data_IF_267253971663
#
_entry.id   IF_267253971663
#
_cell.length_a   1.000
_cell.length_b   1.000
_cell.length_c   1.000
_cell.angle_alpha   90.00
_cell.angle_beta   90.00
_cell.angle_gamma   90.00
#
_symmetry.space_group_name_H-M   'P 1'
#
loop_
_entity.id
_entity.type
_entity.pdbx_description
1 polymer ?
#
# COMPACT_ATOMS: atom_id res chain seq x y z
N UNK A 1 8.65 -25.00 -3.58
CA UNK A 1 7.89 -25.56 -2.16
C UNK A 1 7.40 -24.46 -1.63
N UNK A 2 5.71 -24.98 -1.76
CA UNK A 2 5.06 -24.33 -1.50
C UNK A 2 4.93 -23.90 0.19
N UNK A 3 5.93 -22.60 0.38
CA UNK A 3 5.70 -21.59 1.51
C UNK A 3 4.44 -21.91 2.27
N UNK A 4 4.03 -22.54 2.92
CA UNK A 4 3.21 -22.32 4.50
C UNK A 4 2.91 -20.80 4.65
N UNK A 5 2.36 -20.25 4.64
CA UNK A 5 1.90 -19.12 4.35
C UNK A 5 1.39 -18.86 6.12
N UNK A 6 1.97 -18.54 6.68
CA UNK A 6 1.37 -18.02 8.13
C UNK A 6 0.81 -17.23 8.04
N UNK A 7 -0.76 -16.72 8.60
CA UNK A 7 -0.82 -15.17 9.03
C UNK A 7 -0.69 -14.82 10.26
N UNK A 8 -0.26 -13.70 10.52
CA UNK A 8 0.36 -13.39 12.06
C UNK A 8 -1.20 -13.50 12.86
N UNK A 9 -1.37 -13.87 13.85
CA UNK A 9 -2.16 -14.02 14.73
C UNK A 9 -2.89 -12.23 14.81
N UNK A 10 -3.79 -12.09 15.01
CA UNK A 10 -4.48 -10.63 15.25
C UNK A 10 -4.04 -10.00 16.89
N UNK A 11 -3.61 -8.91 16.79
CA UNK A 11 -3.28 -8.66 18.39
C UNK A 11 -4.43 -7.34 18.89
N UNK A 12 -4.31 -7.59 20.33
CA UNK A 12 -5.24 -7.07 21.10
C UNK A 12 -5.39 -5.82 20.77
N UNK A 13 -6.44 -4.86 20.78
CA UNK A 13 -6.69 -3.82 20.49
C UNK A 13 -5.89 -2.73 21.46
N UNK A 14 -5.93 -3.11 22.71
CA UNK A 14 -5.28 -2.41 23.96
C UNK A 14 -3.20 -2.22 23.82
N UNK A 15 -2.98 -3.39 23.12
CA UNK A 15 -1.80 -3.34 22.28
C UNK A 15 -1.01 -2.57 21.81
N UNK A 16 -2.56 -2.07 20.75
CA UNK A 16 -1.93 -1.63 19.21
C UNK A 16 -2.41 -0.15 19.67
N UNK A 17 -3.59 0.19 19.53
CA UNK A 17 -4.23 1.40 20.25
C UNK A 17 -4.35 2.59 21.60
N UNK A 18 -4.88 1.62 22.24
CA UNK A 18 -4.98 1.63 23.73
C UNK A 18 -3.86 1.93 24.70
N UNK A 19 -4.11 2.00 25.85
CA UNK A 19 -3.64 2.53 27.44
C UNK A 19 -2.21 1.24 27.35
N UNK A 20 -2.09 0.48 26.80
CA UNK A 20 -0.48 -0.40 26.93
C UNK A 20 0.55 0.49 25.77
N UNK A 21 -0.14 0.67 24.96
CA UNK A 21 0.51 1.23 23.77
C UNK A 21 1.41 2.82 24.32
N UNK A 22 2.66 2.34 24.06
CA UNK A 22 3.84 3.40 24.31
C UNK A 22 4.29 4.27 22.87
N UNK A 23 3.92 5.46 22.72
CA UNK A 23 4.19 6.07 21.44
C UNK A 23 5.58 7.01 21.73
N UNK A 24 6.40 7.17 20.92
CA UNK A 24 7.40 8.02 20.91
C UNK A 24 7.95 8.26 19.48
N UNK A 25 8.07 10.01 19.03
CA UNK A 25 8.73 9.90 17.75
C UNK A 25 10.48 9.39 17.73
N UNK A 26 10.38 9.34 16.48
CA UNK A 26 11.65 8.39 16.37
C UNK A 26 12.63 9.12 16.11
N UNK A 27 13.96 9.12 16.69
CA UNK A 27 15.03 9.74 16.84
C UNK A 27 15.22 9.69 14.95
N UNK A 28 15.24 10.59 13.92
CA UNK A 28 15.71 10.37 13.14
C UNK A 28 17.31 10.65 12.80
N UNK A 29 18.06 10.98 13.68
CA UNK A 29 19.12 10.88 13.55
C UNK A 29 20.07 9.71 13.16
N UNK A 30 19.28 8.43 13.78
CA UNK A 30 19.55 6.93 14.13
C UNK A 30 18.63 6.22 13.35
N UNK A 31 19.13 6.50 12.06
CA UNK A 31 18.17 5.83 11.08
C UNK A 31 17.82 4.63 10.50
N UNK A 32 18.84 3.68 11.46
CA UNK A 32 18.82 2.31 11.08
C UNK A 32 18.06 1.69 12.61
N UNK A 33 17.87 2.45 13.55
CA UNK A 33 17.09 2.18 14.58
C UNK A 33 15.70 2.45 14.16
N UNK A 34 15.69 3.38 14.07
CA UNK A 34 14.21 4.07 13.37
C UNK A 34 13.15 2.64 11.77
N UNK A 35 14.32 2.29 11.11
CA UNK A 35 14.19 1.49 9.99
C UNK A 35 13.67 0.14 10.86
N UNK A 36 14.55 -0.31 11.50
CA UNK A 36 14.20 -1.25 12.31
C UNK A 36 13.43 -1.88 13.12
N UNK A 37 12.92 -0.37 13.76
CA UNK A 37 11.68 -0.35 14.82
C UNK A 37 10.11 -0.52 13.38
N UNK A 38 10.02 -0.03 12.99
CA UNK A 38 9.28 -0.01 11.92
C UNK A 38 8.61 -1.00 11.11
N UNK A 39 10.00 -2.13 10.55
CA UNK A 39 9.94 -2.88 10.06
C UNK A 39 9.52 -4.31 11.14
N UNK A 40 9.86 -3.97 12.73
CA UNK A 40 9.66 -4.95 13.42
C UNK A 40 7.81 -5.08 13.94
N UNK A 41 7.39 -3.41 13.82
CA UNK A 41 6.24 -3.23 14.08
C UNK A 41 5.00 -3.99 13.03
N UNK A 42 5.64 -3.71 11.61
CA UNK A 42 5.08 -4.08 10.46
C UNK A 42 4.90 -5.63 10.58
N UNK A 43 5.61 -6.56 10.85
CA UNK A 43 5.56 -7.35 11.19
C UNK A 43 4.35 -8.28 12.25
N UNK A 44 5.20 -7.58 13.31
CA UNK A 44 3.73 -7.89 14.61
C UNK A 44 2.94 -7.84 14.56
N UNK A 45 2.49 -7.11 14.05
CA UNK A 45 0.36 -6.02 14.32
C UNK A 45 0.59 -6.35 12.86
N UNK A 46 0.89 -6.95 11.78
CA UNK A 46 0.50 -7.79 9.93
C UNK A 46 -0.89 -7.31 10.52
N UNK A 47 -1.37 -8.24 10.54
CA UNK A 47 -3.03 -8.38 10.60
C UNK A 47 -3.66 -7.38 11.29
N UNK A 48 -3.82 -6.35 12.29
CA UNK A 48 -4.21 -5.36 12.71
C UNK A 48 -4.20 -4.00 11.49
N UNK A 49 -2.69 -4.14 10.75
CA UNK A 49 -2.33 -3.15 9.69
C UNK A 49 -3.77 -3.41 8.53
N UNK A 50 -3.71 -4.72 8.21
CA UNK A 50 -4.34 -5.05 7.09
C UNK A 50 -5.57 -4.54 7.06
N UNK A 51 -6.03 -4.97 8.88
CA UNK A 51 -7.81 -4.56 8.92
C UNK A 51 -8.05 -2.89 9.12
N UNK A 52 -7.03 -2.52 9.41
CA UNK A 52 -6.90 -0.88 9.38
C UNK A 52 -7.00 -0.21 8.15
N UNK A 53 -6.11 -0.85 7.45
CA UNK A 53 -6.07 -0.51 5.95
C UNK A 53 -7.53 -0.74 5.39
N UNK A 54 -8.09 -2.15 5.52
CA UNK A 54 -9.52 -1.94 4.86
C UNK A 54 -10.46 -1.17 5.11
N UNK A 55 -10.36 -1.11 6.71
CA UNK A 55 -11.23 -0.17 7.69
C UNK A 55 -11.69 0.60 7.02
N UNK A 56 -10.54 1.67 6.75
CA UNK A 56 -10.03 2.75 6.15
C UNK A 56 -10.66 3.37 5.19
N UNK A 57 -10.02 2.12 4.20
CA UNK A 57 -10.29 2.42 2.49
C UNK A 57 -11.96 2.38 2.25
N UNK A 58 -12.82 1.37 3.36
CA UNK A 58 -14.12 1.20 3.12
C UNK A 58 -14.98 2.45 3.20
N UNK A 59 -14.65 3.19 4.60
CA UNK A 59 -14.42 3.93 5.34
C UNK A 59 -14.50 5.22 4.01
N UNK A 60 -13.40 5.74 2.90
CA UNK A 60 -13.43 6.67 1.52
C UNK A 60 -14.19 6.28 1.10
N UNK A 61 -14.65 4.83 0.57
CA UNK A 61 -15.35 4.30 -0.55
C UNK A 61 -16.63 4.47 -0.23
N UNK A 62 -17.42 4.36 1.08
CA UNK A 62 -18.54 5.02 1.76
C UNK A 62 -18.91 6.39 1.69
N UNK A 63 -17.68 7.23 1.76
CA UNK A 63 -18.34 8.77 1.93
C UNK A 63 -17.63 9.16 0.42
N UNK A 64 -16.91 8.60 -0.45
CA UNK A 64 -17.01 9.12 -2.17
C UNK A 64 -17.06 7.63 -3.12
N UNK A 65 -18.40 7.23 -2.88
CA UNK A 65 -18.19 5.80 -3.66
C UNK A 65 -18.38 5.81 -5.44
N UNK A 66 -18.68 7.27 -5.98
CA UNK A 66 -18.48 7.99 -7.39
C UNK A 66 -16.83 8.32 -7.57
N UNK A 67 -16.66 8.93 -6.60
CA UNK A 67 -15.38 9.29 -7.25
C UNK A 67 -14.40 7.82 -6.94
N UNK A 68 -14.73 7.25 -6.04
CA UNK A 68 -13.60 6.13 -5.97
C UNK A 68 -13.61 5.06 -7.26
N UNK A 69 -14.94 4.79 -7.66
CA UNK A 69 -15.20 3.60 -9.05
C UNK A 69 -14.86 4.33 -10.11
N UNK A 70 -14.69 5.75 -10.37
CA UNK A 70 -14.63 6.61 -11.85
C UNK A 70 -12.72 6.46 -11.37
N UNK A 71 -12.48 6.69 -10.44
CA UNK A 71 -11.13 6.90 -10.14
C UNK A 71 -10.22 5.92 -10.64
N UNK A 72 -10.80 4.87 -9.89
CA UNK A 72 -10.23 3.39 -10.52
C UNK A 72 -10.21 2.91 -11.58
N UNK A 73 -11.41 3.78 -12.88
CA UNK A 73 -11.35 3.17 -13.81
C UNK A 73 -10.62 3.92 -15.05
N UNK A 74 -11.02 5.19 -14.43
CA UNK A 74 -9.97 6.02 -15.50
C UNK A 74 -8.37 5.92 -14.95
N UNK A 75 -7.84 5.34 -13.69
CA UNK A 75 -6.51 4.74 -13.83
C UNK A 75 -6.28 3.54 -14.75
N UNK A 76 -7.19 2.31 -14.79
CA UNK A 76 -7.31 1.06 -15.00
C UNK A 76 -7.69 1.86 -16.79
N UNK A 77 -8.21 2.19 -17.25
CA UNK A 77 -7.86 2.78 -18.52
C UNK A 77 -7.12 3.54 -19.20
N UNK A 78 -6.53 4.41 -18.15
CA UNK A 78 -5.11 5.01 -18.78
C UNK A 78 -4.10 3.70 -18.85
N UNK A 79 -3.73 2.84 -17.74
CA UNK A 79 -2.92 1.81 -17.73
C UNK A 79 -3.31 0.80 -18.89
N UNK A 80 -4.62 0.40 -19.01
CA UNK A 80 -4.74 -0.59 -20.07
C UNK A 80 -4.36 0.09 -21.75
N UNK A 81 -4.79 1.69 -21.75
CA UNK A 81 -4.45 1.76 -23.19
C UNK A 81 -3.26 2.03 -23.31
N UNK A 82 -2.82 2.42 -22.21
CA UNK A 82 -1.22 2.35 -21.97
C UNK A 82 -0.58 0.86 -22.69
N UNK A 83 -1.20 -0.28 -21.90
CA UNK A 83 -0.38 -1.45 -22.36
C UNK A 83 -0.83 -2.04 -23.17
N UNK A 84 -1.78 -1.69 -23.70
CA UNK A 84 -2.24 -2.08 -25.30
C UNK A 84 -1.96 -1.18 -26.85
N UNK A 85 -1.22 -0.31 -26.63
CA UNK A 85 -0.76 0.99 -27.35
C UNK A 85 0.22 0.42 -27.21
N UNK A 86 1.51 0.21 -26.25
CA UNK A 86 3.01 -0.46 -26.59
C UNK A 86 2.74 -1.96 -26.83
N UNK A 87 1.91 -2.70 -26.40
CA UNK A 87 1.78 -4.35 -27.44
C UNK A 87 1.75 -4.44 -28.71
N UNK A 88 0.82 -3.30 -29.09
CA UNK A 88 -0.17 -3.38 -30.33
C UNK A 88 0.86 -2.50 -31.51
N UNK A 89 1.56 -2.16 -30.78
CA UNK A 89 2.71 -1.25 -31.61
C UNK A 89 2.41 -0.76 -33.29
N UNK A 90 2.26 -2.04 -34.44
CA UNK A 90 1.86 -1.59 -35.30
C UNK A 90 0.43 -1.32 -35.75
N UNK A 91 -0.38 -1.51 -35.00
CA UNK A 91 -1.76 -1.52 -35.35
C UNK A 91 -1.92 -0.11 -34.98
N UNK A 92 -1.34 0.26 -33.96
CA UNK A 92 -1.63 1.64 -33.22
C UNK A 92 -0.86 2.68 -34.03
N UNK A 93 0.60 1.93 -35.05
CA UNK A 93 1.24 3.29 -35.50
C UNK A 93 0.63 3.05 -37.45
N UNK A 94 0.31 2.25 -37.42
CA UNK A 94 -0.64 2.51 -38.72
C UNK A 94 -2.15 3.40 -38.07
N UNK A 95 -3.04 2.95 -37.51
CA UNK A 95 -4.08 3.82 -37.59
C UNK A 95 -3.40 5.44 -37.28
N UNK A 96 -2.69 5.81 -36.58
CA UNK A 96 -1.66 6.92 -36.56
C UNK A 96 -1.88 7.27 -37.79
N UNK A 97 -1.07 6.58 -39.09
CA UNK A 97 -0.73 7.19 -40.04
C UNK A 97 -2.02 7.09 -41.35
N UNK A 98 -3.21 6.57 -40.79
CA UNK A 98 -4.42 6.18 -42.34
C UNK A 98 -5.39 6.87 -41.43
N UNK A 99 -5.05 7.39 -39.85
CA UNK A 99 -6.75 8.42 -39.76
C UNK A 99 -5.90 9.67 -38.53
N UNK A 100 -5.13 10.51 -38.83
CA UNK A 100 -4.00 11.26 -38.63
C UNK A 100 -5.29 12.51 -38.05
N UNK A 101 -6.28 12.91 -38.19
CA UNK A 101 -7.16 13.73 -37.35
C UNK A 101 -7.63 12.99 -36.16
N UNK A 102 -8.29 11.98 -36.61
CA UNK A 102 -9.07 11.17 -35.37
C UNK A 102 -7.69 10.85 -34.55
N UNK A 103 -6.54 10.66 -34.77
CA UNK A 103 -5.46 10.48 -33.77
C UNK A 103 -5.57 11.73 -32.66
N UNK A 104 -5.99 12.81 -33.62
CA UNK A 104 -5.71 13.68 -32.50
C UNK A 104 -6.65 14.28 -31.92
N UNK A 105 -7.89 14.12 -32.44
CA UNK A 105 -9.41 14.28 -31.63
C UNK A 105 -9.38 13.42 -30.59
N UNK A 106 -8.87 11.98 -30.60
CA UNK A 106 -8.84 10.77 -29.61
C UNK A 106 -7.52 11.59 -28.16
N UNK A 107 -6.96 11.96 -28.58
CA UNK A 107 -5.64 12.14 -27.58
C UNK A 107 -6.47 13.60 -26.95
N UNK A 108 -6.90 14.40 -27.58
CA UNK A 108 -7.48 15.62 -27.14
C UNK A 108 -8.71 15.25 -26.00
N UNK A 109 -9.86 14.48 -26.82
CA UNK A 109 -10.80 13.91 -25.71
C UNK A 109 -10.16 12.76 -24.62
N UNK A 110 -9.37 12.56 -24.52
CA UNK A 110 -9.00 12.16 -23.82
C UNK A 110 -8.11 12.59 -22.28
N UNK A 111 -7.25 13.37 -23.25
CA UNK A 111 -6.89 14.65 -22.31
C UNK A 111 -7.88 15.39 -21.25
N UNK A 112 -8.84 15.81 -22.61
CA UNK A 112 -9.89 16.54 -21.43
C UNK A 112 -10.52 15.82 -20.34
N UNK A 113 -11.08 14.34 -20.64
CA UNK A 113 -11.45 13.37 -19.55
C UNK A 113 -10.60 13.58 -18.16
N UNK A 114 -9.53 13.17 -18.82
CA UNK A 114 -8.56 12.81 -18.15
C UNK A 114 -8.27 13.88 -16.69
N UNK A 115 -8.40 15.30 -17.34
CA UNK A 115 -8.57 16.48 -16.66
C UNK A 115 -9.88 16.79 -15.85
N UNK A 116 -11.04 16.08 -16.22
CA UNK A 116 -12.29 16.14 -15.79
C UNK A 116 -12.54 15.16 -14.57
N UNK A 117 -11.50 13.83 -15.30
CA UNK A 117 -12.02 12.52 -14.12
C UNK A 117 -10.43 13.17 -13.06
N UNK A 118 -9.96 14.42 -12.76
CA UNK A 118 -9.07 13.99 -12.12
C UNK A 118 -8.79 14.13 -10.61
N UNK A 119 -9.97 14.95 -10.10
CA UNK A 119 -10.30 15.04 -8.89
C UNK A 119 -10.81 13.37 -8.56
N UNK A 120 -11.70 12.58 -9.17
CA UNK A 120 -12.18 11.31 -8.56
C UNK A 120 -10.74 10.62 -8.49
N UNK A 121 -9.39 10.69 -9.50
CA UNK A 121 -8.42 10.17 -9.44
C UNK A 121 -7.67 10.35 -8.15
N UNK A 122 -7.34 11.45 -7.89
CA UNK A 122 -7.10 11.97 -6.46
C UNK A 122 -7.80 11.49 -5.22
N UNK A 123 -9.22 11.43 -5.26
CA UNK A 123 -9.63 10.98 -4.25
C UNK A 123 -9.28 9.40 -4.09
N UNK A 124 -9.43 8.69 -5.13
CA UNK A 124 -8.58 6.98 -5.42
C UNK A 124 -7.42 6.93 -5.28
N UNK A 125 -6.57 7.59 -5.69
CA UNK A 125 -5.43 7.49 -5.19
C UNK A 125 -5.08 7.48 -3.20
N UNK A 126 -5.36 8.73 -3.27
CA UNK A 126 -5.66 9.22 -1.37
C UNK A 126 -6.18 8.28 -0.41
N UNK A 127 -7.18 7.55 -0.96
CA UNK A 127 -8.31 6.77 -0.86
C UNK A 127 -6.93 5.31 -0.53
N UNK A 128 -5.93 5.21 -1.15
CA UNK A 128 -5.40 4.00 -1.28
C UNK A 128 -4.24 4.55 -0.37
N UNK A 129 -3.56 5.33 -0.44
CA UNK A 129 -2.55 6.15 -0.14
C UNK A 129 -2.60 6.03 1.48
N UNK A 130 -3.94 6.92 1.94
CA UNK A 130 -3.77 7.42 3.26
C UNK A 130 -3.88 6.12 4.08
N UNK A 131 -4.71 4.97 4.20
CA UNK A 131 -4.26 3.86 5.04
C UNK A 131 -3.05 4.03 5.36
N UNK A 132 -2.14 3.67 4.10
CA UNK A 132 -0.67 3.53 4.19
C UNK A 132 0.02 4.15 5.27
N UNK A 133 -0.37 5.55 4.93
CA UNK A 133 0.62 6.16 5.91
C UNK A 133 0.43 6.27 7.28
N UNK A 134 -1.32 6.17 7.15
CA UNK A 134 -1.90 5.72 8.66
C UNK A 134 -0.68 4.38 9.48
N UNK A 135 -0.35 3.13 8.90
CA UNK A 135 0.20 2.87 9.40
C UNK A 135 1.50 2.71 9.47
N UNK A 136 2.32 3.21 7.99
CA UNK A 136 3.68 3.92 8.95
C UNK A 136 3.95 4.81 10.27
N UNK A 137 3.00 5.68 10.21
CA UNK A 137 2.90 6.55 11.19
C UNK A 137 2.98 5.72 12.86
N UNK A 138 1.45 4.82 12.34
CA UNK A 138 1.99 3.73 13.50
C UNK A 138 3.01 2.98 13.63
N UNK A 139 3.74 2.95 12.66
CA UNK A 139 4.46 1.80 12.92
C UNK A 139 6.08 2.34 13.30
N UNK A 140 6.30 3.79 13.22
CA UNK A 140 7.19 4.32 13.12
C UNK A 140 6.85 4.89 14.89
N UNK A 141 6.19 5.55 15.10
CA UNK A 141 5.74 6.24 16.77
C UNK A 141 5.70 4.68 17.65
N UNK A 142 5.31 3.82 17.46
CA UNK A 142 5.20 2.56 18.16
C UNK A 142 6.18 2.02 18.75
N UNK A 143 6.01 1.90 20.24
CA UNK A 143 7.53 1.68 21.10
C UNK A 143 7.02 0.50 21.51
N UNK A 144 8.26 -0.47 21.18
CA UNK A 144 7.66 -1.98 21.97
C UNK A 144 8.05 -2.60 23.10
N UNK A 145 6.86 -2.96 24.37
CA UNK A 145 7.99 -3.13 25.05
C UNK A 145 8.49 -3.84 25.91
N UNK A 146 9.74 -4.21 26.09
CA UNK A 146 10.50 -4.99 26.93
C UNK A 146 10.05 -6.75 26.79
N UNK A 147 8.82 -6.56 27.34
CA UNK A 147 7.94 -7.96 27.37
C UNK A 147 7.23 -8.44 26.51
N UNK A 148 7.29 -7.46 25.45
CA UNK A 148 6.68 -7.96 23.80
C UNK A 148 8.10 -8.26 22.93
N UNK A 149 9.43 -7.78 23.66
CA UNK A 149 10.72 -8.31 22.80
C UNK A 149 11.21 -9.63 23.12
N UNK A 150 10.95 -10.01 24.58
CA UNK A 150 11.29 -11.26 24.58
C UNK A 150 9.98 -12.41 24.36
N UNK A 151 8.74 -12.20 24.45
CA UNK A 151 7.31 -13.05 23.59
C UNK A 151 7.71 -13.48 21.98
N UNK A 152 8.10 -12.22 21.26
CA UNK A 152 7.93 -12.58 20.03
C UNK A 152 9.72 -13.13 19.48
N UNK A 153 10.44 -13.17 20.42
CA UNK A 153 11.76 -13.90 20.00
C UNK A 153 11.16 -15.73 19.62
N UNK A 154 9.86 -16.28 20.44
CA UNK A 154 9.95 -18.05 19.94
C UNK A 154 8.77 -17.74 18.59
N UNK A 155 7.55 -16.37 18.93
CA UNK A 155 6.84 -16.46 17.60
C UNK A 155 7.78 -15.51 15.94
N UNK A 156 9.01 -14.98 15.84
CA UNK A 156 9.68 -14.37 14.82
C UNK A 156 9.82 -15.61 14.12
N UNK A 157 9.97 -16.81 14.16
CA UNK A 157 10.40 -17.70 13.27
C UNK A 157 9.02 -18.20 12.40
N UNK A 158 8.12 -17.81 12.99
CA UNK A 158 6.77 -18.18 12.13
C UNK A 158 6.23 -16.74 11.09
N UNK A 159 6.64 -15.51 11.94
CA UNK A 159 6.57 -13.99 11.12
C UNK A 159 6.82 -14.38 10.00
N UNK A 160 8.40 -14.47 10.07
CA UNK A 160 9.24 -14.35 8.58
C UNK A 160 8.24 -15.21 7.38
N UNK A 161 6.89 -16.21 7.08
CA UNK A 161 6.48 -16.41 6.63
C UNK A 161 5.34 -15.88 6.57
N UNK A 162 5.28 -14.91 7.10
CA UNK A 162 3.88 -13.58 6.74
C UNK A 162 3.99 -13.28 5.67
N UNK A 163 2.67 -12.86 4.88
CA UNK A 163 2.80 -11.91 3.54
C UNK A 163 3.08 -10.85 3.50
N UNK A 164 3.48 -10.09 4.75
CA UNK A 164 4.27 -9.01 5.31
C UNK A 164 5.76 -9.35 5.07
N UNK A 165 6.41 -10.31 5.26
CA UNK A 165 7.23 -10.67 5.82
C UNK A 165 8.16 -10.89 4.21
N UNK A 166 7.47 -12.00 4.01
CA UNK A 166 7.32 -12.22 1.95
C UNK A 166 7.51 -10.35 1.28
N UNK A 167 6.40 -9.75 1.84
CA UNK A 167 6.47 -8.16 0.95
C UNK A 167 8.09 -7.83 1.07
N UNK A 168 8.50 -7.75 2.99
CA UNK A 168 9.39 -6.56 3.55
C UNK A 168 11.13 -7.68 2.25
N UNK A 169 11.01 -9.07 2.62
CA UNK A 169 12.15 -9.56 1.79
C UNK A 169 12.01 -9.21 0.23
N UNK A 170 10.99 -9.34 -0.39
CA UNK A 170 11.18 -8.78 -1.24
C UNK A 170 11.89 -7.21 -1.81
N UNK A 171 11.44 -6.33 -0.54
CA UNK A 171 11.78 -5.02 -0.49
C UNK A 171 13.61 -5.26 -0.51
N UNK A 172 14.06 -6.30 -0.36
CA UNK A 172 15.22 -6.40 -0.09
C UNK A 172 15.70 -6.44 1.52
N UNK A 173 14.47 -6.14 2.57
CA UNK A 173 14.88 -5.45 4.04
C UNK A 173 14.99 -7.06 4.25
N UNK A 174 16.46 -7.97 4.34
CA UNK A 174 16.91 -8.89 5.03
C UNK A 174 16.89 -8.70 6.48
N UNK A 175 15.77 -9.73 7.11
CA UNK A 175 16.09 -9.48 8.63
C UNK A 175 17.07 -10.43 8.86
N UNK A 176 18.37 -9.85 9.05
CA UNK A 176 19.43 -10.16 10.04
C UNK A 176 18.58 -9.96 11.36
N UNK A 177 18.46 -11.35 11.78
CA UNK A 177 18.68 -11.55 13.27
C UNK A 177 19.79 -11.24 13.93
N UNK A 178 19.98 -10.03 14.75
CA UNK A 178 20.61 -10.13 16.35
C UNK A 178 20.18 -11.43 16.70
#
# INVERSE_FOLDING_TARGET
>A
MMADLQLAPLRPIGDFLMESARFQMPNMVEADKWTKRVLQNLLYYQTNYFLTALFVFLIIGVIHPVKMVFGFVAIAAAFGGFVFCTNNQWKSRKFKRDHPIISVLIVLGAGYLLVYMLGAVIVFLLGVAFPLMLILLHASLRMRSIKNKLANKMEYIGLKRSPMGIILEGFGQDHESG
#
